data_IF_608072955701
#
_entry.id   IF_608072955701
#
_cell.length_a   1.000
_cell.length_b   1.000
_cell.length_c   1.000
_cell.angle_alpha   90.00
_cell.angle_beta   90.00
_cell.angle_gamma   90.00
#
_symmetry.space_group_name_H-M   'P 1'
#
loop_
_entity.id
_entity.type
_entity.pdbx_description
1 polymer ?
#
# COMPACT_ATOMS: atom_id res chain seq x y z
N UNK A 1 3.30 16.04 -13.69
CA UNK A 1 2.99 15.09 -12.65
C UNK A 1 4.44 15.39 -11.73
N UNK A 2 3.45 15.64 -10.11
CA UNK A 2 4.44 15.89 -8.98
C UNK A 2 4.80 14.81 -8.05
N UNK A 3 5.74 14.23 -8.32
CA UNK A 3 6.24 12.81 -7.43
C UNK A 3 5.38 12.75 -6.15
N UNK A 4 5.39 13.70 -5.70
CA UNK A 4 4.30 13.67 -4.20
C UNK A 4 2.97 13.09 -4.47
N UNK A 5 2.25 13.78 -5.31
CA UNK A 5 0.93 13.46 -5.73
C UNK A 5 0.93 12.00 -6.24
N UNK A 6 1.42 11.70 -6.76
CA UNK A 6 1.75 10.06 -7.64
C UNK A 6 1.98 8.73 -6.47
N UNK A 7 2.71 9.55 -5.61
CA UNK A 7 3.18 8.34 -4.55
C UNK A 7 2.25 8.69 -3.28
N UNK A 8 0.76 9.84 -3.00
CA UNK A 8 -0.02 9.62 -2.42
C UNK A 8 -1.29 8.95 -3.16
N UNK A 9 -1.31 8.74 -4.25
CA UNK A 9 -2.23 8.07 -5.09
C UNK A 9 -1.60 6.64 -5.25
N UNK A 10 -0.69 6.36 -5.12
CA UNK A 10 0.42 4.57 -4.64
C UNK A 10 -0.18 4.49 -3.55
N UNK A 11 0.30 5.09 -2.51
CA UNK A 11 0.01 4.63 -1.13
C UNK A 11 -1.66 4.11 -0.87
N UNK A 12 -2.50 5.11 -1.54
CA UNK A 12 -4.15 5.07 -0.90
C UNK A 12 -4.60 3.99 -2.14
N UNK A 13 -3.78 3.29 -3.41
CA UNK A 13 -4.08 2.21 -4.30
C UNK A 13 -3.27 0.59 -3.41
N UNK A 14 -2.37 1.18 -2.60
CA UNK A 14 -1.87 -0.05 -1.98
C UNK A 14 -2.59 -0.60 -1.01
N UNK A 15 -2.90 0.74 -0.07
CA UNK A 15 -4.29 0.40 0.88
C UNK A 15 -5.41 -0.35 0.78
N UNK A 16 -5.99 0.40 -0.63
CA UNK A 16 -7.09 -0.37 -0.93
C UNK A 16 -7.05 -2.52 -1.45
N UNK A 17 -5.92 -2.07 -2.20
CA UNK A 17 -5.58 -3.69 -2.51
C UNK A 17 -5.44 -4.45 -1.33
N UNK A 18 -4.51 -3.94 -0.27
CA UNK A 18 -4.34 -4.99 0.93
C UNK A 18 -5.76 -5.46 1.52
N UNK A 19 -6.38 -4.04 1.75
CA UNK A 19 -8.06 -4.21 2.26
C UNK A 19 -8.99 -5.23 1.69
N UNK A 20 -9.05 -5.57 0.15
CA UNK A 20 -9.45 -6.25 -0.74
C UNK A 20 -9.49 -7.61 -0.28
N UNK A 21 -7.50 -7.83 -0.44
CA UNK A 21 -7.06 -8.91 -0.12
C UNK A 21 -8.07 -9.45 1.17
N UNK A 22 -6.93 -8.56 2.11
CA UNK A 22 -7.57 -8.89 3.46
C UNK A 22 -9.15 -9.50 3.73
N UNK A 23 -9.93 -8.62 3.30
CA UNK A 23 -11.58 -9.06 2.88
C UNK A 23 -11.87 -10.20 2.55
N UNK A 24 -11.31 -10.45 1.19
CA UNK A 24 -11.48 -11.79 0.71
C UNK A 24 -11.00 -13.10 1.53
N UNK A 25 -10.11 -12.98 2.05
CA UNK A 25 -9.65 -13.80 3.37
C UNK A 25 -10.55 -14.18 4.15
N UNK A 26 -10.75 -13.24 5.24
CA UNK A 26 -11.48 -12.43 6.03
C UNK A 26 -13.39 -13.54 5.59
N UNK A 27 -13.50 -13.22 4.40
CA UNK A 27 -15.16 -13.69 3.95
C UNK A 27 -15.01 -15.08 3.67
N UNK A 28 -13.69 -15.82 2.99
CA UNK A 28 -13.72 -17.40 3.60
C UNK A 28 -14.14 -18.24 4.94
N UNK A 29 -14.01 -17.40 5.97
CA UNK A 29 -14.47 -17.73 7.07
C UNK A 29 -15.77 -17.88 7.53
N UNK A 30 -16.70 -17.15 6.56
CA UNK A 30 -17.71 -16.78 6.72
C UNK A 30 -19.15 -17.53 6.01
N UNK A 31 -18.37 -18.39 4.99
CA UNK A 31 -18.72 -19.35 4.19
C UNK A 31 -18.84 -21.24 4.52
N UNK A 32 -18.97 -21.10 5.75
CA UNK A 32 -19.50 -22.41 6.55
C UNK A 32 -20.47 -23.24 5.76
N UNK A 33 -20.35 -23.75 4.74
CA UNK A 33 -21.12 -24.93 4.24
C UNK A 33 -22.28 -25.41 3.04
N UNK A 34 -21.94 -24.08 2.15
CA UNK A 34 -22.84 -24.39 0.51
C UNK A 34 -22.05 -23.31 0.05
N UNK A 35 -20.91 -23.97 -0.89
CA UNK A 35 -20.36 -23.82 -2.34
C UNK A 35 -19.20 -22.44 -1.62
N UNK A 36 -18.19 -22.74 -0.56
CA UNK A 36 -17.24 -22.41 -0.50
C UNK A 36 -16.63 -22.03 -1.93
N UNK A 37 -16.40 -21.24 -2.50
CA UNK A 37 -15.43 -20.74 -3.55
C UNK A 37 -14.09 -20.78 -2.76
N UNK A 38 -13.42 -21.43 -3.24
CA UNK A 38 -11.73 -21.79 -3.52
C UNK A 38 -11.50 -20.97 -3.49
N UNK A 39 -11.31 -19.89 -2.25
CA UNK A 39 -10.43 -18.23 -2.46
C UNK A 39 -9.03 -19.22 -2.05
N UNK A 40 -7.85 -18.37 -3.17
CA UNK A 40 -6.62 -18.98 -2.64
C UNK A 40 -6.13 -18.01 -1.97
N UNK A 41 -5.98 -18.59 -0.91
CA UNK A 41 -5.31 -17.61 0.55
C UNK A 41 -3.85 -17.68 0.37
N UNK A 42 -3.26 -18.62 -0.18
CA UNK A 42 -1.81 -18.20 -0.68
C UNK A 42 -1.77 -16.74 -1.74
N UNK A 43 -2.12 -16.89 -2.18
CA UNK A 43 -2.29 -15.77 -3.51
C UNK A 43 -2.72 -14.47 -2.89
N UNK A 44 -3.42 -14.59 -2.10
CA UNK A 44 -4.21 -13.45 -1.31
C UNK A 44 -2.99 -12.91 -0.39
N UNK A 45 -2.32 -13.55 0.43
CA UNK A 45 -0.99 -12.99 1.07
C UNK A 45 -0.09 -12.47 0.28
N UNK A 46 0.01 -13.56 -0.70
CA UNK A 46 1.44 -12.81 -0.82
C UNK A 46 0.78 -11.24 -1.87
N UNK A 47 -0.51 -11.01 -2.62
CA UNK A 47 -0.71 -9.99 -2.58
C UNK A 47 -0.99 -8.76 -1.60
N UNK A 48 -1.32 -9.07 -0.47
CA UNK A 48 -1.26 -8.49 0.68
C UNK A 48 0.60 -8.08 0.77
N UNK A 49 1.35 -8.86 0.87
CA UNK A 49 2.53 -8.70 0.80
C UNK A 49 3.69 -7.37 0.06
N UNK A 50 2.77 -7.88 -1.10
CA UNK A 50 3.41 -7.19 -2.28
C UNK A 50 2.39 -5.69 -2.43
N UNK A 51 1.41 -5.43 -1.87
CA UNK A 51 1.02 -4.25 -1.29
C UNK A 51 1.60 -3.16 -0.23
N UNK A 52 1.91 -4.32 0.90
CA UNK A 52 2.75 -3.62 1.88
C UNK A 52 4.07 -3.02 0.78
N UNK A 53 4.67 -3.90 0.08
CA UNK A 53 6.30 -2.99 -0.42
C UNK A 53 5.44 -2.31 -0.84
N UNK A 54 4.48 -1.75 -1.74
CA UNK A 54 4.17 -1.29 -2.99
C UNK A 54 4.15 0.36 -1.91
N UNK A 55 3.40 -0.26 -0.86
CA UNK A 55 3.22 1.26 0.07
C UNK A 55 4.13 1.60 0.89
N UNK A 56 5.33 0.69 1.01
CA UNK A 56 6.34 0.83 1.83
C UNK A 56 7.37 2.15 0.51
N UNK A 57 7.54 1.70 -0.29
CA UNK A 57 7.89 2.34 -1.71
C UNK A 57 7.30 4.12 -1.62
N UNK A 58 5.66 4.04 -1.75
CA UNK A 58 5.76 5.51 -1.73
C UNK A 58 5.85 5.86 -0.76
N UNK A 59 5.51 5.51 0.33
CA UNK A 59 6.18 6.01 1.66
C UNK A 59 8.05 6.72 1.65
N UNK A 60 8.73 5.96 0.99
CA UNK A 60 9.87 6.17 1.15
C UNK A 60 10.23 7.24 -0.11
N UNK A 61 9.98 7.52 -1.04
CA UNK A 61 9.52 8.78 -2.46
C UNK A 61 9.00 10.04 -1.42
N UNK A 62 7.97 10.03 -0.08
CA UNK A 62 7.48 10.92 0.39
C UNK A 62 8.40 11.52 1.54
N UNK A 63 9.18 10.66 1.87
CA UNK A 63 10.41 11.33 2.80
C UNK A 63 11.44 11.62 2.20
N UNK A 64 11.76 11.18 0.82
CA UNK A 64 12.87 11.58 -0.01
C UNK A 64 12.75 12.93 -0.38
N UNK A 65 11.40 13.31 -0.63
CA UNK A 65 10.76 14.41 -0.54
C UNK A 65 10.98 15.85 0.11
N UNK A 66 10.88 15.39 1.51
CA UNK A 66 10.70 15.73 2.75
C UNK A 66 11.74 16.32 2.79
N UNK A 67 13.00 15.08 2.98
CA UNK A 67 14.47 15.56 3.14
C UNK A 67 14.96 16.80 2.18
N UNK A 68 14.77 16.42 1.38
CA UNK A 68 14.91 17.59 0.08
C UNK A 68 14.45 18.98 0.28
N UNK A 69 13.42 19.12 0.86
CA UNK A 69 12.87 19.98 1.10
C UNK A 69 13.31 20.73 2.28
N UNK A 70 13.78 19.85 3.32
CA UNK A 70 14.63 20.36 4.74
C UNK A 70 16.24 20.75 4.83
N UNK A 71 16.66 20.26 3.50
CA UNK A 71 17.91 20.67 3.16
C UNK A 71 17.75 22.36 2.55
N UNK A 72 16.71 21.93 1.78
CA UNK A 72 16.85 23.77 0.87
C UNK A 72 16.07 24.74 2.43
N UNK A 73 15.85 25.03 3.36
CA UNK A 73 15.66 25.10 4.32
C UNK A 73 16.48 25.46 5.17
N UNK A 74 17.33 24.55 5.36
CA UNK A 74 18.55 24.52 5.90
C UNK A 74 19.35 25.67 5.23
N UNK A 75 19.62 25.51 3.94
CA UNK A 75 20.68 26.40 2.94
C UNK A 75 20.07 27.95 3.09
N UNK A 76 18.89 28.05 3.29
CA UNK A 76 18.23 29.50 2.97
C UNK A 76 18.82 30.39 4.60
N UNK A 77 18.59 29.46 5.59
CA UNK A 77 18.96 29.83 6.84
C UNK A 77 20.80 30.27 7.31
N UNK A 78 21.15 29.96 6.07
CA UNK A 78 22.89 30.71 6.16
C UNK A 78 22.86 31.42 5.42
#
# INVERSE_FOLDING_TARGET
MDPISTARYGLMAATRRFEASAEQIAGMRGMDGQGAADVDVAGEIVNMVQAKHAFSANLSVIRFAQDMWDSLLQLQTR
#
